data_IF_569128605098
#
_entry.id   IF_569128605098
#
_cell.length_a   1.000
_cell.length_b   1.000
_cell.length_c   1.000
_cell.angle_alpha   90.00
_cell.angle_beta   90.00
_cell.angle_gamma   90.00
#
_symmetry.space_group_name_H-M   'P 1'
#
loop_
_entity.id
_entity.type
_entity.pdbx_description
1 polymer ?
#
# COMPACT_ATOMS: atom_id res chain seq x y z
N UNK A 1 10.50 27.28 -2.63
CA UNK A 1 9.90 26.60 -3.21
C UNK A 1 8.59 25.79 -2.05
N UNK A 2 7.35 26.30 -2.15
CA UNK A 2 6.22 25.31 -1.50
C UNK A 2 7.09 23.83 -2.03
N UNK A 3 6.77 23.20 -1.44
CA UNK A 3 6.74 21.33 -1.44
C UNK A 3 5.32 21.51 -1.73
N UNK A 4 5.33 20.75 -2.96
CA UNK A 4 3.86 20.25 -3.48
C UNK A 4 2.63 19.65 -2.05
N UNK A 5 1.53 19.36 -2.01
CA UNK A 5 1.19 18.46 -0.86
C UNK A 5 1.40 17.48 -0.91
N UNK A 6 2.04 16.57 -1.67
CA UNK A 6 1.98 15.45 -2.21
C UNK A 6 3.24 14.93 -1.32
N UNK A 7 4.40 15.87 -2.11
CA UNK A 7 5.00 15.61 -1.02
C UNK A 7 5.55 16.01 0.21
N UNK A 8 4.13 16.32 1.17
CA UNK A 8 4.08 15.84 2.65
C UNK A 8 3.49 14.79 2.51
N UNK A 9 3.04 14.01 2.18
CA UNK A 9 2.63 12.30 2.40
C UNK A 9 3.35 11.79 2.18
N UNK A 10 4.56 12.16 1.40
CA UNK A 10 5.99 11.33 0.82
C UNK A 10 6.90 11.79 2.10
N UNK A 11 7.11 12.77 2.51
CA UNK A 11 7.55 13.14 3.85
C UNK A 11 7.39 12.01 4.96
N UNK A 12 5.69 12.49 4.95
CA UNK A 12 5.50 11.47 6.50
C UNK A 12 5.56 10.02 6.16
N UNK A 13 5.70 9.32 4.73
CA UNK A 13 5.80 8.37 4.53
C UNK A 13 7.60 7.58 5.24
N UNK A 14 8.33 8.43 4.22
CA UNK A 14 10.29 8.33 4.70
C UNK A 14 10.41 8.81 5.95
N UNK A 15 9.36 9.47 6.92
CA UNK A 15 10.01 9.61 8.34
C UNK A 15 9.89 8.11 8.76
N UNK A 16 8.85 7.04 8.75
CA UNK A 16 8.44 6.04 9.16
C UNK A 16 9.00 5.25 8.67
N UNK A 17 9.22 5.12 7.25
CA UNK A 17 10.68 4.18 6.39
C UNK A 17 11.78 4.64 6.09
N UNK A 18 12.43 5.01 7.27
CA UNK A 18 13.71 5.81 6.78
C UNK A 18 14.35 5.20 6.06
N UNK A 19 15.08 3.91 6.15
CA UNK A 19 15.73 3.02 5.31
C UNK A 19 15.45 3.52 3.80
N UNK A 20 14.15 3.57 3.19
CA UNK A 20 14.32 4.55 2.04
C UNK A 20 14.99 5.43 1.57
N UNK A 21 15.60 5.82 2.38
CA UNK A 21 16.39 7.18 1.32
C UNK A 21 17.97 6.84 1.42
N UNK A 22 18.30 5.37 1.08
CA UNK A 22 19.13 4.42 0.45
C UNK A 22 18.52 3.63 -0.23
N UNK A 23 17.35 3.03 -0.17
CA UNK A 23 16.61 1.91 -0.56
C UNK A 23 16.64 2.54 -2.27
N UNK A 24 15.66 3.86 -2.23
CA UNK A 24 15.23 4.40 -3.31
C UNK A 24 16.55 4.33 -4.71
N UNK A 25 17.82 4.45 -3.86
CA UNK A 25 18.90 4.42 -4.81
C UNK A 25 19.05 3.03 -6.23
N UNK A 26 18.63 1.87 -5.40
CA UNK A 26 18.54 0.74 -6.21
C UNK A 26 17.14 0.46 -7.25
N UNK A 27 16.53 2.05 -6.93
CA UNK A 27 15.13 1.76 -8.35
C UNK A 27 16.07 2.92 -9.89
N UNK A 28 15.40 2.51 -10.45
CA UNK A 28 15.47 3.01 -11.43
C UNK A 28 14.61 4.52 -11.81
N UNK A 29 15.66 5.74 -12.14
CA UNK A 29 14.80 6.86 -11.62
C UNK A 29 13.82 6.99 -12.21
N UNK A 30 12.97 6.74 -13.29
CA UNK A 30 11.88 7.17 -13.58
C UNK A 30 10.80 6.47 -12.49
N UNK A 31 11.07 5.30 -11.85
CA UNK A 31 10.18 4.43 -11.05
C UNK A 31 10.04 5.02 -9.64
N UNK A 32 11.51 5.93 -9.00
CA UNK A 32 11.41 6.14 -7.98
C UNK A 32 10.74 7.03 -7.26
N UNK A 33 9.74 8.36 -7.95
CA UNK A 33 8.73 9.44 -7.64
C UNK A 33 7.34 8.55 -7.64
N UNK A 34 6.77 7.70 -8.82
CA UNK A 34 5.70 6.97 -8.36
C UNK A 34 6.25 5.73 -7.21
N UNK A 35 6.74 4.93 -6.95
CA UNK A 35 7.00 4.02 -5.87
C UNK A 35 7.20 4.98 -4.63
N UNK A 36 7.77 6.11 -4.45
CA UNK A 36 7.57 6.78 -2.88
C UNK A 36 6.09 7.28 -2.81
N UNK A 37 5.15 7.87 -3.86
CA UNK A 37 4.03 8.42 -3.72
C UNK A 37 3.29 6.90 -3.71
N UNK A 38 3.40 5.92 -3.96
CA UNK A 38 2.63 4.32 -4.36
C UNK A 38 2.67 4.39 -2.66
N UNK A 39 4.18 3.74 -1.95
CA UNK A 39 3.98 3.45 -0.92
C UNK A 39 3.41 4.58 0.19
N UNK A 40 2.91 5.80 -0.08
CA UNK A 40 2.60 6.74 1.06
C UNK A 40 0.98 6.35 0.76
N UNK A 41 0.89 6.46 -0.53
CA UNK A 41 -1.03 6.08 -1.15
C UNK A 41 -1.13 4.74 -0.07
N UNK A 42 -0.44 3.68 -0.18
CA UNK A 42 -0.59 2.39 0.76
C UNK A 42 -0.63 2.67 2.77
N UNK A 43 0.33 3.82 3.27
CA UNK A 43 0.41 3.97 4.50
C UNK A 43 -0.51 5.15 5.03
N UNK A 44 -1.29 5.64 3.97
CA UNK A 44 -2.04 6.61 4.08
C UNK A 44 -3.51 5.58 4.16
N UNK A 45 -3.50 4.68 4.01
CA UNK A 45 -4.75 3.32 3.50
C UNK A 45 -4.41 2.79 5.06
N UNK A 46 -3.47 1.84 5.23
CA UNK A 46 -3.15 1.90 6.64
C UNK A 46 -3.29 2.15 7.60
N UNK A 47 -2.97 3.59 7.52
CA UNK A 47 -3.24 4.53 8.48
C UNK A 47 -4.77 4.72 9.01
N UNK A 48 -5.67 4.78 7.96
CA UNK A 48 -7.12 5.10 8.49
C UNK A 48 -7.60 4.06 8.75
N UNK A 49 -7.56 2.77 8.58
CA UNK A 49 -7.53 1.51 9.18
C UNK A 49 -7.19 1.19 10.10
N UNK A 50 -6.45 0.92 10.38
CA UNK A 50 -6.03 0.59 11.93
C UNK A 50 -4.83 1.96 13.18
N UNK A 51 -4.45 2.97 12.83
CA UNK A 51 -4.68 3.91 13.58
C UNK A 51 -5.67 4.51 14.39
N UNK A 52 -5.11 4.91 15.60
CA UNK A 52 -5.74 5.61 16.41
C UNK A 52 -6.38 4.42 17.64
N UNK A 53 -7.17 4.41 18.83
CA UNK A 53 -8.07 3.33 19.23
C UNK A 53 -9.21 3.64 18.76
N UNK A 54 -9.55 4.92 18.30
CA UNK A 54 -11.10 4.90 18.13
C UNK A 54 -11.31 4.70 16.59
N UNK A 55 -12.25 3.57 15.55
CA UNK A 55 -12.21 3.54 14.19
C UNK A 55 -12.87 4.34 13.20
N UNK A 56 -13.87 5.16 14.23
CA UNK A 56 -15.04 5.82 13.57
C UNK A 56 -14.39 7.17 12.67
N UNK A 57 -12.95 7.55 12.86
CA UNK A 57 -12.14 8.79 11.84
C UNK A 57 -11.63 7.72 10.90
N UNK A 58 -11.31 6.49 11.23
CA UNK A 58 -10.54 5.76 10.26
C UNK A 58 -11.70 5.38 8.84
N UNK A 59 -12.97 4.60 9.40
CA UNK A 59 -13.79 4.45 8.76
C UNK A 59 -14.49 5.64 7.28
N UNK A 60 -14.62 6.71 8.14
CA UNK A 60 -15.07 7.80 7.07
C UNK A 60 -13.86 8.44 6.39
N UNK A 61 -12.47 8.57 6.31
CA UNK A 61 -11.24 8.15 5.04
C UNK A 61 -11.02 7.34 4.75
N UNK A 62 -11.71 6.03 5.09
CA UNK A 62 -11.66 4.83 3.81
C UNK A 62 -12.82 4.51 3.18
N UNK A 63 -14.05 5.12 3.17
CA UNK A 63 -14.93 5.62 2.77
C UNK A 63 -14.54 6.75 1.56
N UNK A 64 -13.90 8.03 1.77
CA UNK A 64 -13.65 9.21 1.22
C UNK A 64 -12.51 8.55 0.22
N UNK A 65 -11.22 7.36 0.04
CA UNK A 65 -10.35 7.00 -0.31
C UNK A 65 -11.04 5.73 -1.18
N UNK A 66 -11.83 5.18 -1.05
CA UNK A 66 -12.70 4.57 -1.85
C UNK A 66 -13.05 5.44 -3.09
N UNK A 67 -14.27 6.59 -2.77
CA UNK A 67 -14.50 7.28 -3.68
C UNK A 67 -13.33 8.16 -4.55
N UNK A 68 -12.19 8.79 -4.07
CA UNK A 68 -11.26 8.72 -4.60
C UNK A 68 -10.24 8.34 -5.42
N UNK A 69 -10.26 6.67 -5.16
CA UNK A 69 -9.65 5.63 -5.97
C UNK A 69 -10.79 5.33 -7.44
N UNK A 70 -11.97 5.74 -6.95
CA UNK A 70 -12.80 5.37 -8.21
C UNK A 70 -13.25 6.50 -9.04
N UNK A 71 -12.36 7.77 -8.46
CA UNK A 71 -12.66 9.25 -9.16
C UNK A 71 -11.24 9.12 -9.59
N UNK A 72 -9.91 8.58 -9.80
CA UNK A 72 -8.94 8.36 -10.27
C UNK A 72 -8.88 7.35 -11.41
N UNK A 73 -10.30 6.22 -11.36
CA UNK A 73 -10.26 5.32 -12.71
C UNK A 73 -10.99 6.06 -13.98
N UNK A 74 -11.54 7.51 -13.64
CA UNK A 74 -12.52 8.56 -14.22
C UNK A 74 -12.01 9.40 -14.51
N UNK A 75 -10.51 9.76 -14.26
CA UNK A 75 -10.01 10.85 -14.77
C UNK A 75 -9.77 12.27 -13.77
N UNK A 76 -10.89 11.74 -12.57
CA UNK A 76 -10.58 13.05 -11.68
C UNK A 76 -9.52 12.20 -10.56
N UNK A 77 -9.10 13.60 -9.85
CA UNK A 77 -8.22 13.67 -8.60
C UNK A 77 -8.25 14.99 -7.94
N UNK A 78 -8.45 14.84 -6.73
CA UNK A 78 -8.87 15.55 -5.53
C UNK A 78 -7.72 15.47 -4.63
N UNK A 79 -7.21 14.17 -3.98
CA UNK A 79 -5.82 14.23 -3.46
C UNK A 79 -4.61 14.60 -4.00
N UNK A 80 -3.86 15.64 -3.63
CA UNK A 80 -2.63 15.43 -3.69
C UNK A 80 -1.69 14.44 -4.69
N UNK A 81 -1.49 13.30 -3.87
CA UNK A 81 -1.36 11.86 -4.49
C UNK A 81 -1.22 11.19 -5.78
N UNK A 82 -2.45 11.56 -6.60
CA UNK A 82 -3.35 11.87 -7.36
C UNK A 82 -2.16 12.75 -8.77
N UNK A 83 -1.56 13.57 -8.44
CA UNK A 83 -0.74 14.19 -9.37
C UNK A 83 0.52 13.03 -9.78
N UNK A 84 0.91 12.24 -9.20
CA UNK A 84 1.96 10.98 -9.43
C UNK A 84 1.55 9.98 -9.54
N UNK A 85 0.46 9.70 -9.25
CA UNK A 85 -0.54 8.03 -9.50
C UNK A 85 -1.33 8.41 -10.51
N UNK A 86 -2.47 9.10 -10.85
CA UNK A 86 -3.83 8.76 -11.34
C UNK A 86 -2.87 8.58 -12.93
N UNK A 87 -1.97 9.45 -13.24
CA UNK A 87 -1.78 9.23 -15.13
C UNK A 87 -1.59 7.94 -15.26
N UNK A 88 -1.06 6.39 -14.37
CA UNK A 88 -1.08 5.73 -14.98
C UNK A 88 -2.40 4.98 -15.01
N UNK A 89 -2.58 3.80 -15.89
CA UNK A 89 -4.13 2.51 -15.87
C UNK A 89 -4.04 1.99 -14.71
N UNK A 90 -3.38 2.63 -13.89
CA UNK A 90 -4.01 1.31 -12.78
C UNK A 90 -5.40 1.15 -12.61
N UNK A 91 -5.73 -0.61 -12.31
CA UNK A 91 -6.79 -1.04 -11.68
C UNK A 91 -7.29 -0.69 -10.37
N UNK A 92 -7.75 0.89 -10.50
CA UNK A 92 -7.76 1.85 -9.23
C UNK A 92 -9.18 1.70 -8.80
N UNK A 93 -10.03 1.09 -9.79
CA UNK A 93 -11.63 0.96 -9.10
C UNK A 93 -11.14 -0.39 -8.23
N UNK A 94 -10.97 -1.66 -8.42
CA UNK A 94 -10.58 -2.73 -8.11
C UNK A 94 -10.00 -2.80 -6.57
N UNK A 95 -8.45 -1.32 -6.99
CA UNK A 95 -8.10 -1.14 -5.44
C UNK A 95 -9.50 -0.37 -4.27
N UNK A 96 -10.03 0.34 -4.97
CA UNK A 96 -10.72 1.09 -4.17
C UNK A 96 -12.02 0.22 -3.39
N UNK A 97 -12.36 -1.07 -4.54
CA UNK A 97 -12.98 -1.49 -4.07
C UNK A 97 -12.85 -2.66 -3.14
N UNK A 98 -11.76 -3.33 -3.03
CA UNK A 98 -10.73 -4.08 -2.25
C UNK A 98 -10.45 -3.76 -0.83
N UNK A 99 -10.71 -2.09 -0.65
CA UNK A 99 -10.49 -1.54 0.62
C UNK A 99 -11.77 -1.54 1.73
N UNK A 100 -13.16 -2.58 1.25
CA UNK A 100 -13.83 -2.74 2.45
C UNK A 100 -13.82 -3.63 3.59
N UNK A 101 -12.66 -4.29 2.79
CA UNK A 101 -12.15 -5.62 3.64
C UNK A 101 -11.43 -4.83 5.10
N UNK A 102 -10.97 -3.59 5.00
CA UNK A 102 -9.90 -3.19 5.83
C UNK A 102 -10.38 -3.22 7.36
N UNK A 103 -11.64 -2.80 7.50
CA UNK A 103 -12.29 -2.25 8.79
C UNK A 103 -12.45 -3.37 9.61
N UNK A 104 -12.47 -4.62 9.09
CA UNK A 104 -12.58 -5.77 9.30
C UNK A 104 -11.38 -6.64 10.33
N UNK A 105 -10.13 -6.58 9.39
CA UNK A 105 -9.24 -6.41 9.67
C UNK A 105 -8.25 -5.77 11.30
N UNK A 106 -9.24 -5.38 12.04
CA UNK A 106 -8.38 -4.30 12.94
C UNK A 106 -8.29 -5.22 14.12
N UNK A 107 -9.51 -5.98 14.50
CA UNK A 107 -9.25 -7.15 15.41
C UNK A 107 -8.67 -8.79 15.15
N UNK A 108 -8.49 -8.64 14.24
CA UNK A 108 -7.83 -9.97 13.89
C UNK A 108 -6.93 -10.32 13.99
N UNK A 109 -6.41 -11.36 14.30
CA UNK A 109 -5.04 -12.36 14.76
C UNK A 109 -4.46 -12.58 13.14
N UNK A 110 -2.71 -12.35 13.11
CA UNK A 110 -2.17 -12.06 12.11
C UNK A 110 -2.87 -13.24 10.56
N UNK A 111 -2.76 -14.35 10.69
CA UNK A 111 -2.89 -15.50 9.92
C UNK A 111 -4.81 -15.20 9.81
N UNK A 112 -5.41 -14.48 10.11
CA UNK A 112 -6.70 -14.11 10.13
C UNK A 112 -6.77 -12.78 9.21
N UNK A 113 -5.99 -11.96 9.93
CA UNK A 113 -5.86 -10.62 8.73
C UNK A 113 -4.94 -10.83 7.35
N UNK A 114 -4.23 -12.26 7.47
CA UNK A 114 -3.18 -12.51 6.30
C UNK A 114 -4.32 -13.09 5.00
N UNK A 115 -5.46 -13.92 5.71
CA UNK A 115 -6.43 -14.59 4.75
C UNK A 115 -7.18 -13.63 4.09
N UNK A 116 -7.79 -12.91 4.86
CA UNK A 116 -8.62 -11.50 4.52
C UNK A 116 -8.19 -10.46 3.67
N UNK A 117 -6.67 -10.25 3.78
CA UNK A 117 -6.24 -9.53 3.05
C UNK A 117 -6.05 -9.83 1.37
N UNK A 118 -6.13 -11.06 1.27
CA UNK A 118 -5.19 -11.43 -0.11
C UNK A 118 -6.25 -11.04 -1.21
N UNK A 119 -7.50 -10.72 -1.62
CA UNK A 119 -8.06 -9.50 -2.33
C UNK A 119 -7.73 -8.38 -2.62
N UNK A 120 -7.17 -8.04 -1.34
CA UNK A 120 -6.53 -6.73 -1.02
C UNK A 120 -5.10 -6.84 -2.07
N UNK A 121 -4.86 -7.45 -1.49
CA UNK A 121 -3.10 -7.70 -1.92
C UNK A 121 -2.56 -7.98 -3.48
N UNK A 122 -3.78 -8.44 -3.84
CA UNK A 122 -3.90 -8.88 -5.36
C UNK A 122 -4.05 -7.74 -5.85
N UNK A 123 -5.36 -6.61 -5.68
CA UNK A 123 -5.59 -5.58 -6.15
C UNK A 123 -4.79 -4.57 -6.21
N UNK A 124 -3.77 -4.39 -4.92
CA UNK A 124 -2.74 -3.41 -4.67
C UNK A 124 -1.16 -3.82 -5.67
N UNK A 125 -1.33 -5.44 -6.00
CA UNK A 125 -0.08 -6.08 -6.50
C UNK A 125 -0.16 -5.48 -8.01
N UNK A 126 -1.60 -5.73 -8.59
CA UNK A 126 -2.10 -5.44 -10.02
C UNK A 126 -1.82 -3.93 -10.64
N UNK A 127 -1.96 -3.14 -9.38
CA UNK A 127 -1.47 -1.59 -9.17
C UNK A 127 0.14 -1.46 -9.57
N UNK A 128 0.95 -1.91 -8.90
CA UNK A 128 2.10 -1.91 -8.82
C UNK A 128 3.03 -2.61 -9.83
N UNK A 129 2.51 -3.56 -10.72
CA UNK A 129 3.11 -3.91 -11.67
C UNK A 129 2.77 -2.97 -12.70
N UNK A 130 1.65 -2.44 -12.57
CA UNK A 130 1.21 -1.47 -14.21
C UNK A 130 2.37 0.35 -13.49
N UNK A 131 2.38 0.73 -12.83
CA UNK A 131 3.22 1.61 -11.52
C UNK A 131 4.92 1.03 -12.16
N UNK A 132 5.11 0.43 -12.26
CA UNK A 132 6.35 -0.10 -11.94
C UNK A 132 7.23 -0.29 -13.80
N UNK A 133 6.56 -0.90 -14.17
CA UNK A 133 6.69 -1.72 -16.02
C UNK A 133 5.95 -0.81 -16.90
N UNK A 134 4.53 0.20 -16.66
CA UNK A 134 4.00 0.75 -17.25
C UNK A 134 3.38 -0.26 -18.74
N UNK A 135 2.93 -1.45 -18.18
CA UNK A 135 2.17 -2.51 -19.15
C UNK A 135 1.26 -2.54 -17.79
N UNK A 136 -0.27 -3.41 -18.09
CA UNK A 136 -1.11 -3.88 -18.19
C UNK A 136 -1.30 -5.13 -17.82
N UNK A 137 -0.19 -5.59 -17.96
CA UNK A 137 -0.25 -7.29 -17.20
C UNK A 137 -0.58 -7.28 -16.01
N UNK A 138 -1.17 -8.27 -15.36
CA UNK A 138 -1.84 -8.65 -14.02
C UNK A 138 -0.60 -9.28 -13.24
N UNK A 139 -0.65 -9.16 -11.85
CA UNK A 139 0.72 -9.44 -11.07
C UNK A 139 0.32 -11.01 -11.39
N UNK A 140 1.27 -11.40 -10.55
CA UNK A 140 1.74 -12.92 -10.07
C UNK A 140 1.62 -13.34 -8.89
N UNK A 141 0.97 -14.01 -8.44
CA UNK A 141 -0.06 -14.79 -7.55
C UNK A 141 1.42 -14.62 -6.20
N UNK A 142 2.61 -14.54 -6.53
CA UNK A 142 3.70 -14.53 -5.17
C UNK A 142 3.68 -12.81 -4.98
N UNK A 143 3.24 -11.83 -6.17
CA UNK A 143 3.16 -10.41 -5.98
C UNK A 143 2.20 -9.99 -5.36
N UNK A 144 1.12 -10.84 -5.35
CA UNK A 144 -0.25 -10.16 -4.35
C UNK A 144 0.14 -10.92 -3.11
N UNK A 145 0.76 -12.33 -3.15
CA UNK A 145 1.07 -12.84 -1.51
C UNK A 145 1.83 -11.84 -0.95
N UNK A 146 3.09 -10.95 -1.38
CA UNK A 146 3.76 -10.53 -0.94
C UNK A 146 3.35 -9.02 -0.17
N UNK A 147 2.23 -8.38 -0.91
CA UNK A 147 2.01 -6.87 -0.24
C UNK A 147 0.77 -7.58 0.70
N UNK A 148 -0.04 -8.88 0.45
CA UNK A 148 -0.59 -9.26 1.69
C UNK A 148 -0.03 -9.40 2.91
N UNK A 149 1.05 -10.29 2.80
CA UNK A 149 1.66 -10.22 4.08
C UNK A 149 2.64 -8.85 4.74
N UNK A 150 3.03 -8.07 3.74
CA UNK A 150 3.77 -6.57 4.29
C UNK A 150 2.20 -5.84 5.05
N UNK A 151 1.61 -5.73 4.53
CA UNK A 151 0.04 -4.83 4.83
C UNK A 151 0.03 -5.97 6.18
N UNK A 152 -0.14 -7.35 6.26
CA UNK A 152 -0.32 -7.69 7.65
C UNK A 152 0.59 -7.34 8.34
N UNK A 153 1.76 -7.36 8.13
CA UNK A 153 3.08 -6.99 8.87
C UNK A 153 2.96 -5.56 9.70
N UNK A 154 2.25 -4.64 9.11
CA UNK A 154 2.01 -3.01 9.26
C UNK A 154 1.15 -3.04 10.52
N UNK A 155 -0.09 -4.26 10.34
CA UNK A 155 -1.48 -4.29 10.92
C UNK A 155 -0.84 -4.52 12.11
N UNK A 156 -0.09 -5.75 12.61
CA UNK A 156 0.20 -6.55 13.80
C UNK A 156 1.52 -5.75 14.58
N UNK A 157 2.32 -5.19 13.66
CA UNK A 157 3.47 -4.21 14.10
C UNK A 157 2.42 -2.72 15.35
N UNK A 158 1.34 -2.17 14.20
CA UNK A 158 0.82 -1.12 14.50
C UNK A 158 -0.33 -1.68 15.66
N UNK A 159 -0.48 -2.76 16.15
CA UNK A 159 -1.22 -3.37 17.14
C UNK A 159 -0.29 -3.89 18.35
N UNK A 160 1.50 -4.15 18.50
CA UNK A 160 1.96 -4.24 19.40
C UNK A 160 1.78 -5.72 19.48
N UNK A 161 1.51 -6.77 18.74
CA UNK A 161 1.60 -8.08 18.95
C UNK A 161 2.70 -8.83 18.56
N UNK A 162 3.42 -8.53 19.31
CA UNK A 162 4.65 -9.36 19.07
C UNK A 162 4.98 -11.08 19.12
N UNK A 163 4.07 -11.97 19.59
CA UNK A 163 3.83 -13.21 19.34
C UNK A 163 3.80 -13.54 17.62
N UNK A 164 2.66 -12.74 17.30
CA UNK A 164 2.44 -12.88 15.50
C UNK A 164 2.97 -12.60 14.52
N UNK A 165 3.87 -11.54 15.43
CA UNK A 165 4.96 -10.86 14.63
C UNK A 165 5.90 -12.13 14.26
N UNK A 166 6.18 -13.16 15.29
CA UNK A 166 6.81 -14.10 14.95
C UNK A 166 6.64 -15.12 13.88
N UNK A 167 5.09 -15.37 14.31
CA UNK A 167 4.94 -16.28 12.97
C UNK A 167 4.65 -15.56 11.55
N UNK A 168 4.41 -14.10 11.65
CA UNK A 168 4.63 -13.32 10.74
C UNK A 168 5.91 -13.90 9.71
N UNK A 169 6.75 -13.25 10.56
CA UNK A 169 8.77 -13.71 9.89
C UNK A 169 8.65 -15.27 8.88
N UNK A 170 7.93 -16.15 9.56
CA UNK A 170 7.90 -17.71 9.00
C UNK A 170 7.27 -17.51 7.51
N UNK A 171 5.85 -16.28 7.59
CA UNK A 171 5.64 -16.07 6.27
C UNK A 171 5.93 -14.95 5.69
N UNK A 172 7.02 -14.66 5.46
CA UNK A 172 7.55 -13.38 5.01
C UNK A 172 7.38 -13.27 3.72
N UNK A 173 7.64 -12.81 2.71
CA UNK A 173 7.87 -12.55 1.40
C UNK A 173 9.12 -13.26 0.61
N UNK A 174 8.91 -13.85 -0.34
CA UNK A 174 10.13 -14.05 -0.98
C UNK A 174 10.59 -12.82 -1.72
N UNK A 175 11.91 -13.26 -1.72
CA UNK A 175 12.92 -11.66 -2.30
C UNK A 175 12.76 -11.13 -3.58
N UNK A 176 12.03 -12.57 -4.45
CA UNK A 176 11.81 -12.40 -6.21
C UNK A 176 10.66 -12.22 -6.10
N UNK A 177 9.49 -12.23 -5.22
CA UNK A 177 7.87 -11.61 -5.82
C UNK A 177 7.71 -10.13 -6.08
N UNK A 178 6.99 -10.17 -6.88
CA UNK A 178 6.68 -8.88 -7.07
C UNK A 178 7.95 -7.20 -8.10
N UNK A 179 7.19 -6.69 -8.22
CA UNK A 179 8.54 -5.58 -8.96
C UNK A 179 9.28 -5.14 -7.93
N UNK A 180 10.68 -4.46 -8.64
CA UNK A 180 11.57 -3.89 -7.75
C UNK A 180 11.50 -3.12 -6.40
N UNK A 181 10.63 -2.20 -6.66
CA UNK A 181 9.88 -1.26 -5.51
C UNK A 181 9.67 -1.98 -4.54
N UNK A 182 8.81 -3.52 -4.28
CA UNK A 182 8.16 -4.20 -3.57
C UNK A 182 9.05 -5.13 -3.40
N UNK A 183 9.90 -5.46 -3.99
CA UNK A 183 11.06 -5.97 -2.92
C UNK A 183 12.06 -5.30 -2.66
N UNK A 184 12.46 -4.62 -2.93
CA UNK A 184 13.05 -3.48 -1.79
C UNK A 184 12.33 -3.48 -0.45
N UNK A 185 11.31 -3.44 -0.42
CA UNK A 185 10.07 -2.85 0.37
C UNK A 185 9.70 -4.06 1.47
N UNK A 186 10.28 -5.15 0.92
CA UNK A 186 9.82 -6.30 1.50
C UNK A 186 11.10 -7.51 2.46
N UNK A 187 12.29 -6.28 2.07
CA UNK A 187 13.41 -6.74 2.29
C UNK A 187 13.95 -6.38 3.92
#
# INVERSE_FOLDING_TARGET
MNASEAEGFIAKWRTRWPEWRIAVAFLPEPARAPAAAWFALLQELSDAAWGGPDPTPGLAKLAWWQEELQGWSRGARRHPLGERLQRFRAPWLELGRALAVLPATRELGAAATLQALQALGRAAADCEQVLSDGGAAAAGEGAAASVAQCLTGERVLLAGQRTEALWLLQQWPHPADGPRPRRIHAA
#
